data_IF_280369505626
#
_entry.id   IF_280369505626
#
_cell.length_a   1.000
_cell.length_b   1.000
_cell.length_c   1.000
_cell.angle_alpha   90.00
_cell.angle_beta   90.00
_cell.angle_gamma   90.00
#
_symmetry.space_group_name_H-M   'P 1'
#
loop_
_entity.id
_entity.type
_entity.pdbx_description
1 polymer ?
#
# COMPACT_ATOMS: atom_id res chain seq x y z
N UNK A 1 -18.05 -6.20 -19.81
CA UNK A 1 -19.12 -5.95 -18.81
C UNK A 1 -18.90 -7.07 -17.77
N UNK A 2 -19.42 -7.02 -16.57
CA UNK A 2 -19.60 -7.91 -15.49
C UNK A 2 -20.85 -9.17 -15.59
N UNK A 3 -21.67 -9.11 -16.90
CA UNK A 3 -22.23 -10.07 -17.43
C UNK A 3 -21.60 -10.83 -18.50
N UNK A 4 -20.44 -10.47 -18.82
CA UNK A 4 -19.62 -11.38 -20.20
C UNK A 4 -18.58 -11.50 -19.26
N UNK A 5 -17.81 -11.13 -18.03
CA UNK A 5 -17.46 -11.95 -17.32
C UNK A 5 -17.41 -13.21 -16.74
N UNK A 6 -19.00 -13.13 -16.17
CA UNK A 6 -19.32 -14.52 -15.72
C UNK A 6 -19.57 -15.66 -17.10
N UNK A 7 -19.50 -15.10 -17.81
CA UNK A 7 -20.01 -16.06 -19.21
C UNK A 7 -18.09 -17.32 -19.04
N UNK A 8 -17.06 -16.26 -18.96
CA UNK A 8 -15.82 -16.79 -19.14
C UNK A 8 -14.98 -17.23 -17.66
N UNK A 9 -14.77 -18.43 -17.79
CA UNK A 9 -14.64 -18.99 -16.43
C UNK A 9 -12.93 -18.86 -16.18
N UNK A 10 -11.84 -18.13 -16.65
CA UNK A 10 -10.80 -17.38 -16.51
C UNK A 10 -11.20 -16.18 -15.71
N UNK A 11 -12.51 -15.37 -15.84
CA UNK A 11 -12.97 -14.43 -15.02
C UNK A 11 -13.26 -14.87 -13.88
N UNK A 12 -14.13 -15.42 -13.87
CA UNK A 12 -14.55 -16.30 -12.66
C UNK A 12 -13.59 -16.60 -11.36
N UNK A 13 -13.02 -17.62 -11.84
CA UNK A 13 -11.48 -18.00 -11.24
C UNK A 13 -10.93 -16.63 -10.48
N UNK A 14 -10.20 -15.98 -11.35
CA UNK A 14 -10.12 -14.43 -10.83
C UNK A 14 -10.81 -14.01 -9.42
N UNK A 15 -12.37 -13.86 -10.03
CA UNK A 15 -12.97 -13.58 -8.39
C UNK A 15 -13.09 -14.23 -7.69
N UNK A 16 -12.67 -15.80 -7.72
CA UNK A 16 -12.77 -16.62 -6.03
C UNK A 16 -11.39 -16.42 -6.09
N UNK A 17 -10.48 -16.18 -6.48
CA UNK A 17 -8.92 -16.11 -5.98
C UNK A 17 -9.66 -14.66 -5.13
N UNK A 18 -9.52 -13.49 -5.64
CA UNK A 18 -9.43 -12.32 -4.99
C UNK A 18 -10.83 -12.48 -3.57
N UNK A 19 -11.61 -12.91 -3.59
CA UNK A 19 -12.70 -13.49 -2.15
C UNK A 19 -11.77 -14.33 -1.58
N UNK A 20 -11.42 -15.26 -2.17
CA UNK A 20 -10.79 -16.40 -1.16
C UNK A 20 -9.36 -15.44 -0.59
N UNK A 21 -9.01 -14.94 -0.97
CA UNK A 21 -7.59 -13.52 -0.41
C UNK A 21 -8.42 -12.71 0.85
N UNK A 22 -9.61 -12.32 0.57
CA UNK A 22 -9.92 -11.66 1.81
C UNK A 22 -10.40 -12.73 3.15
N UNK A 23 -11.02 -13.85 2.33
CA UNK A 23 -10.81 -14.84 3.76
C UNK A 23 -9.72 -15.27 4.30
N UNK A 24 -8.62 -15.78 3.80
CA UNK A 24 -7.66 -15.91 4.04
C UNK A 24 -7.09 -14.60 5.53
N UNK A 25 -7.52 -13.69 4.86
CA UNK A 25 -6.98 -12.78 5.54
C UNK A 25 -7.62 -12.25 6.48
N UNK A 26 -8.84 -13.04 6.78
CA UNK A 26 -9.86 -12.19 7.74
C UNK A 26 -10.19 -10.86 7.40
N UNK A 27 -10.38 -10.22 6.65
CA UNK A 27 -10.58 -9.03 6.41
C UNK A 27 -12.12 -8.28 6.08
N UNK A 28 -12.94 -9.26 5.99
CA UNK A 28 -14.36 -9.13 5.96
C UNK A 28 -15.03 -9.89 6.54
N UNK A 29 -16.64 -9.49 7.03
CA UNK A 29 -17.41 -10.73 7.40
C UNK A 29 -18.55 -10.44 6.71
N UNK A 30 -19.03 -12.05 6.44
CA UNK A 30 -20.33 -12.04 5.64
C UNK A 30 -21.87 -11.04 6.21
N UNK A 31 -22.00 -10.11 6.38
CA UNK A 31 -23.15 -9.77 7.02
C UNK A 31 -24.39 -9.40 6.05
N UNK A 32 -25.52 -9.82 7.52
CA UNK A 32 -26.87 -9.99 6.68
C UNK A 32 -27.06 -8.14 6.63
N UNK A 33 -27.90 -8.19 5.55
CA UNK A 33 -27.96 -6.57 5.06
C UNK A 33 -29.43 -6.04 5.73
N UNK A 34 -28.80 -5.10 6.98
CA UNK A 34 -29.92 -4.29 7.38
C UNK A 34 -30.59 -3.18 6.72
N UNK A 35 -31.89 -3.47 6.88
CA UNK A 35 -32.97 -2.69 6.58
C UNK A 35 -32.44 -1.23 6.81
N UNK A 36 -32.98 -0.16 6.29
CA UNK A 36 -32.88 1.38 6.29
C UNK A 36 -31.24 2.01 6.43
N UNK A 37 -30.05 0.92 5.99
CA UNK A 37 -28.88 1.24 5.97
C UNK A 37 -28.11 1.93 4.68
N UNK A 38 -27.83 3.01 4.12
CA UNK A 38 -27.39 3.08 2.99
C UNK A 38 -26.21 2.23 2.79
N UNK A 39 -26.14 1.12 1.62
CA UNK A 39 -25.16 0.11 1.75
C UNK A 39 -24.13 0.80 0.23
N UNK A 40 -23.05 0.57 0.54
CA UNK A 40 -22.08 0.99 -0.40
C UNK A 40 -22.40 0.10 -1.43
N UNK A 41 -22.48 0.60 -2.79
CA UNK A 41 -22.99 -0.29 -4.08
C UNK A 41 -21.29 -0.90 -4.51
N UNK A 42 -20.62 -2.55 -4.82
CA UNK A 42 -19.70 -2.96 -4.89
C UNK A 42 -19.47 -2.74 -6.77
N UNK A 43 -17.98 -3.01 -6.98
CA UNK A 43 -18.15 -3.06 -8.74
C UNK A 43 -16.54 -3.66 -9.17
N UNK A 44 -16.80 -5.02 -9.64
CA UNK A 44 -15.83 -6.01 -10.25
C UNK A 44 -14.70 -4.74 -10.97
N UNK A 45 -13.27 -4.73 -10.80
CA UNK A 45 -12.52 -4.62 -11.99
C UNK A 45 -11.53 -5.45 -12.43
N UNK A 46 -11.51 -5.64 -13.78
CA UNK A 46 -10.73 -6.38 -14.76
C UNK A 46 -9.68 -6.13 -15.36
N UNK A 47 -8.61 -6.73 -14.85
CA UNK A 47 -6.76 -6.72 -15.70
C UNK A 47 -6.72 -7.87 -15.90
N UNK A 48 -6.06 -7.70 -17.54
CA UNK A 48 -5.46 -9.05 -18.08
C UNK A 48 -3.90 -8.30 -17.74
N UNK A 49 -2.76 -9.53 -17.24
CA UNK A 49 -1.85 -9.39 -17.58
C UNK A 49 -1.05 -10.38 -18.43
N UNK A 50 -0.23 -9.46 -19.24
CA UNK A 50 0.46 -10.22 -20.29
C UNK A 50 1.62 -10.07 -19.94
N UNK A 51 2.30 -11.36 -20.67
CA UNK A 51 3.84 -11.86 -20.65
C UNK A 51 4.50 -10.65 -21.68
N UNK A 52 5.75 -11.00 -21.86
CA UNK A 52 6.33 -9.86 -22.87
C UNK A 52 6.73 -9.94 -24.05
N UNK A 53 5.71 -11.74 -23.88
CA UNK A 53 5.36 -11.72 -25.71
C UNK A 53 4.13 -11.38 -26.03
N UNK A 54 3.45 -11.11 -25.19
CA UNK A 54 1.82 -10.24 -25.51
C UNK A 54 0.94 -11.53 -25.34
N UNK A 55 1.18 -13.05 -24.74
CA UNK A 55 0.36 -13.84 -24.19
C UNK A 55 -0.21 -13.96 -22.98
N UNK A 56 -1.65 -14.45 -22.82
CA UNK A 56 -2.17 -14.26 -21.60
C UNK A 56 -1.38 -14.47 -20.65
N UNK A 57 -0.99 -13.63 -19.38
CA UNK A 57 -0.30 -14.56 -18.67
C UNK A 57 -1.53 -14.92 -16.67
N UNK A 58 -2.11 -13.76 -16.74
CA UNK A 58 -3.00 -14.25 -15.65
C UNK A 58 -4.32 -12.73 -15.93
N UNK A 59 -5.54 -13.51 -15.75
CA UNK A 59 -6.43 -12.45 -15.59
C UNK A 59 -6.97 -12.27 -13.88
N UNK A 60 -6.66 -10.86 -13.60
CA UNK A 60 -6.79 -10.50 -12.28
C UNK A 60 -8.45 -9.38 -11.81
N UNK A 61 -8.97 -9.98 -10.93
CA UNK A 61 -9.92 -9.70 -10.87
C UNK A 61 -9.98 -8.55 -9.56
N UNK A 62 -10.22 -7.09 -9.50
CA UNK A 62 -10.58 -6.67 -8.44
C UNK A 62 -12.29 -6.40 -7.71
N UNK A 63 -12.57 -6.70 -6.31
CA UNK A 63 -13.24 -5.93 -5.73
C UNK A 63 -13.59 -4.66 -5.20
N UNK A 64 -14.08 -3.39 -5.59
CA UNK A 64 -13.94 -2.41 -5.01
C UNK A 64 -15.41 -1.59 -4.70
N UNK A 65 -15.18 -1.15 -3.78
CA UNK A 65 -16.29 0.08 -3.70
C UNK A 65 -16.68 1.26 -4.01
N UNK A 66 -17.93 1.71 -4.66
CA UNK A 66 -18.04 2.12 -5.17
C UNK A 66 -18.50 3.84 -4.63
N UNK A 67 -17.10 4.76 -4.46
CA UNK A 67 -17.34 5.78 -3.77
C UNK A 67 -18.04 6.99 -4.45
N UNK A 68 -18.61 6.88 -5.27
CA UNK A 68 -19.30 8.57 -5.27
C UNK A 68 -20.45 8.86 -4.52
N UNK A 69 -20.54 8.33 -3.59
CA UNK A 69 -21.72 8.46 -2.61
C UNK A 69 -21.59 8.77 -1.41
N UNK A 70 -19.97 8.73 -0.96
CA UNK A 70 -19.54 8.84 0.51
C UNK A 70 -19.29 10.53 0.97
N UNK A 71 -20.51 10.67 2.01
CA UNK A 71 -20.41 11.87 2.64
C UNK A 71 -19.09 12.55 3.34
N UNK A 72 -18.65 13.58 3.00
CA UNK A 72 -17.37 14.10 3.85
C UNK A 72 -18.04 14.72 5.02
N UNK A 73 -16.60 13.55 5.73
CA UNK A 73 -17.02 13.76 7.58
C UNK A 73 -17.78 12.44 8.27
N UNK A 74 -18.88 11.81 7.52
CA UNK A 74 -19.15 10.80 8.19
C UNK A 74 -17.87 9.73 7.26
N UNK A 75 -17.91 9.03 6.85
CA UNK A 75 -17.09 7.83 6.17
C UNK A 75 -15.63 7.50 5.84
N UNK A 76 -15.27 9.05 6.07
CA UNK A 76 -13.65 9.19 5.73
C UNK A 76 -12.71 9.30 7.07
N UNK A 77 -13.80 9.57 8.20
CA UNK A 77 -12.39 9.74 9.52
C UNK A 77 -11.82 7.95 9.63
N UNK A 78 -12.37 6.96 9.40
CA UNK A 78 -12.35 5.59 9.73
C UNK A 78 -11.20 5.00 8.79
N UNK A 79 -11.11 5.51 7.30
CA UNK A 79 -10.00 4.76 6.40
C UNK A 79 -9.17 4.98 5.66
N UNK A 80 -8.25 5.56 6.89
CA UNK A 80 -6.93 6.10 6.48
C UNK A 80 -5.79 5.13 6.53
N UNK A 81 -5.20 4.08 5.54
CA UNK A 81 -4.38 3.51 5.43
C UNK A 81 -3.25 5.08 5.75
N UNK A 82 -2.19 4.86 6.36
CA UNK A 82 -1.14 5.72 6.23
C UNK A 82 -0.19 5.69 4.89
N UNK A 83 -0.72 5.67 4.08
CA UNK A 83 -0.08 6.21 2.89
C UNK A 83 0.85 7.67 2.98
N UNK A 84 2.16 7.88 2.47
CA UNK A 84 2.73 9.05 2.84
C UNK A 84 2.66 9.71 1.73
N UNK A 85 1.88 11.33 2.05
CA UNK A 85 2.01 12.01 0.90
C UNK A 85 2.52 12.26 -0.19
N UNK A 86 2.45 12.13 -1.40
CA UNK A 86 3.79 12.22 -2.70
C UNK A 86 4.06 13.81 -2.37
N UNK A 87 3.72 14.24 -1.61
CA UNK A 87 4.21 15.83 -1.76
C UNK A 87 5.34 16.09 -0.67
N UNK A 88 5.29 15.00 0.43
CA UNK A 88 6.02 15.02 1.53
C UNK A 88 6.96 13.66 1.01
N UNK A 89 6.85 12.43 0.27
CA UNK A 89 8.25 11.87 -0.51
C UNK A 89 8.89 12.71 -1.69
N UNK A 90 8.11 13.80 -2.70
CA UNK A 90 8.93 14.84 -3.00
C UNK A 90 10.00 15.95 -2.22
N UNK A 91 9.36 16.44 -1.45
CA UNK A 91 10.21 17.29 -0.08
C UNK A 91 11.19 16.40 0.31
N UNK A 92 10.99 15.25 0.84
CA UNK A 92 12.15 14.62 1.47
C UNK A 92 13.11 14.43 0.22
N UNK A 93 12.61 13.78 -0.88
CA UNK A 93 13.79 13.30 -2.40
C UNK A 93 14.39 14.77 -2.61
N UNK A 94 14.05 15.82 -2.83
CA UNK A 94 14.48 16.91 -2.69
C UNK A 94 15.21 17.64 -2.00
N UNK A 95 15.04 17.54 -0.67
CA UNK A 95 15.92 17.73 0.68
C UNK A 95 17.39 16.87 0.32
N UNK A 96 17.17 15.90 0.02
CA UNK A 96 18.33 14.71 0.23
C UNK A 96 19.01 14.65 -1.20
N UNK A 97 18.26 14.86 -2.56
CA UNK A 97 19.06 15.38 -3.89
C UNK A 97 19.63 16.84 -3.36
N UNK A 98 19.25 18.04 -2.41
CA UNK A 98 20.42 18.70 -2.38
C UNK A 98 21.33 18.61 -1.50
N UNK A 99 21.52 17.33 -0.83
CA UNK A 99 22.29 16.36 -0.32
C UNK A 99 23.53 15.93 -0.61
N UNK A 100 22.90 14.96 -1.14
CA UNK A 100 23.68 14.09 -2.06
C UNK A 100 23.78 14.31 -3.94
N UNK A 101 25.31 14.68 -3.84
CA UNK A 101 25.55 14.11 -5.27
C UNK A 101 25.83 12.90 -5.80
N UNK A 102 24.17 12.81 -6.90
CA UNK A 102 23.65 11.61 -7.79
C UNK A 102 24.39 11.09 -8.84
N UNK A 103 24.82 10.01 -8.58
CA UNK A 103 26.16 9.57 -9.76
C UNK A 103 27.84 9.40 -8.75
N UNK A 104 27.57 9.42 -7.48
CA UNK A 104 28.92 8.74 -6.86
C UNK A 104 28.59 7.46 -6.04
N UNK A 105 29.99 6.61 -6.33
CA UNK A 105 29.83 5.05 -5.70
C UNK A 105 29.24 5.18 -4.23
N UNK A 106 29.46 6.53 -3.86
CA UNK A 106 29.54 6.63 -1.89
C UNK A 106 27.99 7.59 -1.66
N UNK A 107 27.18 7.54 -3.27
CA UNK A 107 25.69 8.42 -2.78
C UNK A 107 25.14 7.58 -1.93
N UNK A 108 25.01 5.88 -1.89
CA UNK A 108 24.28 5.03 -0.89
C UNK A 108 24.63 5.00 0.33
N UNK A 109 26.02 5.45 0.56
CA UNK A 109 26.54 5.29 1.82
C UNK A 109 26.10 7.05 2.18
N UNK A 110 26.21 7.85 2.06
CA UNK A 110 25.97 9.12 2.09
C UNK A 110 24.80 9.03 2.81
N UNK A 111 24.22 8.56 1.42
CA UNK A 111 22.45 8.83 1.86
C UNK A 111 21.98 7.80 3.55
N UNK A 112 22.54 6.78 3.37
CA UNK A 112 22.57 6.23 4.95
C UNK A 112 22.75 6.80 6.22
N UNK A 113 24.20 7.47 5.96
CA UNK A 113 24.52 7.98 7.06
C UNK A 113 23.88 9.46 7.38
N UNK A 114 23.14 10.16 6.07
CA UNK A 114 22.29 11.23 6.97
C UNK A 114 20.73 10.89 6.94
N UNK A 115 20.22 9.74 6.59
CA UNK A 115 19.08 9.18 7.09
C UNK A 115 18.95 8.39 8.65
N UNK A 116 20.19 8.20 8.77
CA UNK A 116 20.17 7.40 10.23
C UNK A 116 20.43 8.34 11.20
N UNK A 117 21.53 9.83 11.16
CA UNK A 117 21.64 11.12 11.49
C UNK A 117 20.46 11.37 12.10
N UNK A 118 19.28 11.38 11.17
CA UNK A 118 17.73 12.27 11.04
C UNK A 118 17.22 11.69 11.99
N UNK A 119 17.01 10.10 11.80
CA UNK A 119 16.23 8.86 12.38
C UNK A 119 16.43 9.45 13.98
N UNK A 120 18.09 9.16 14.36
CA UNK A 120 18.55 9.26 15.11
C UNK A 120 17.91 10.53 16.61
N UNK A 121 18.24 12.02 15.59
CA UNK A 121 17.65 12.67 15.97
C UNK A 121 16.04 13.20 16.40
N UNK A 122 15.56 11.98 15.90
CA UNK A 122 14.04 11.99 16.05
C UNK A 122 13.79 10.99 17.59
N UNK A 123 14.71 10.56 18.43
CA UNK A 123 14.33 9.65 19.51
C UNK A 123 14.17 8.09 18.89
N UNK A 124 14.78 7.99 17.74
CA UNK A 124 14.88 6.89 17.25
C UNK A 124 16.10 6.12 17.66
N UNK A 125 15.76 4.93 17.99
CA UNK A 125 17.04 3.83 18.70
C UNK A 125 17.27 2.73 17.11
N UNK A 126 18.62 2.48 17.17
CA UNK A 126 18.58 1.27 16.13
C UNK A 126 18.36 -0.12 16.60
N UNK A 127 18.06 -1.22 16.16
CA UNK A 127 18.03 -2.53 16.54
C UNK A 127 19.24 -2.59 16.97
N UNK A 128 19.33 -3.94 17.92
CA UNK A 128 20.38 -4.28 18.32
C UNK A 128 21.23 -5.50 17.50
N UNK A 129 20.10 -6.69 16.78
CA UNK A 129 20.45 -7.49 15.74
C UNK A 129 20.44 -7.17 14.57
N UNK A 130 19.73 -6.14 13.56
CA UNK A 130 19.74 -5.29 12.64
C UNK A 130 19.73 -3.96 12.99
N UNK A 131 21.31 -3.19 12.67
CA UNK A 131 21.67 -2.49 12.19
C UNK A 131 20.68 -0.90 11.54
N UNK A 132 20.41 -1.97 10.39
CA UNK A 132 19.26 -1.10 9.40
C UNK A 132 18.00 -0.52 9.73
N UNK A 133 17.42 -1.72 11.08
CA UNK A 133 16.46 -1.53 11.58
C UNK A 133 16.38 -0.57 12.93
N UNK A 134 15.27 0.63 12.39
CA UNK A 134 15.24 2.04 13.68
C UNK A 134 13.71 1.79 14.24
N UNK A 135 13.78 1.94 15.32
CA UNK A 135 12.42 2.09 16.30
C UNK A 135 12.49 3.45 17.11
N UNK A 136 11.30 3.93 16.64
CA UNK A 136 10.81 5.13 17.92
C UNK A 136 9.90 4.32 18.67
N UNK A 137 9.64 4.28 19.33
CA UNK A 137 8.38 4.68 20.62
C UNK A 137 7.65 5.83 21.68
N UNK A 138 6.68 6.19 21.43
CA UNK A 138 6.09 6.87 22.03
C UNK A 138 5.26 6.20 22.58
N UNK A 139 4.48 7.39 23.57
CA UNK A 139 3.19 6.77 24.64
C UNK A 139 1.96 6.06 24.27
N UNK A 140 1.80 5.97 23.02
CA UNK A 140 1.09 4.89 22.22
C UNK A 140 1.07 4.79 20.82
N UNK A 141 2.27 4.72 20.03
CA UNK A 141 2.61 4.78 19.38
C UNK A 141 3.96 3.84 18.81
N UNK A 142 3.98 2.77 18.36
CA UNK A 142 5.39 1.94 17.46
C UNK A 142 6.09 2.45 16.45
N UNK A 143 7.09 3.33 16.05
CA UNK A 143 7.23 3.39 14.67
C UNK A 143 8.67 2.34 14.39
N UNK A 144 8.47 1.77 13.05
CA UNK A 144 9.13 0.52 12.47
C UNK A 144 9.76 1.12 11.31
N UNK A 145 10.82 1.01 11.32
CA UNK A 145 11.45 1.87 9.76
C UNK A 145 12.90 1.01 9.87
N UNK A 146 12.81 -0.01 8.78
CA UNK A 146 13.48 -0.51 7.95
C UNK A 146 14.33 -0.15 6.44
N UNK A 147 15.51 0.78 6.32
CA UNK A 147 16.60 0.87 5.52
C UNK A 147 17.10 0.28 5.25
N UNK A 148 16.54 -0.11 3.60
CA UNK A 148 17.83 -0.88 2.26
C UNK A 148 18.16 -0.09 1.15
N UNK A 149 19.59 -0.15 1.34
CA UNK A 149 19.87 0.58 -0.11
C UNK A 149 20.93 -0.23 -0.86
N UNK A 150 20.20 0.16 -2.16
CA UNK A 150 20.67 -0.81 -3.23
C UNK A 150 21.68 -0.03 -4.04
N UNK A 151 22.80 -0.87 -4.33
CA UNK A 151 24.09 -0.50 -5.07
C UNK A 151 23.96 -0.16 -6.65
#
# INVERSE_FOLDING_TARGET
TYKEALTQSCWIEAMQDELNEFECLEVWELVPRQDQVMVITLKWIYKVKLDELGGILKNKARLVARGYRQEERIDFEESFVPVPRLEAIRIFLAYATHKALYGLKQAPRAWYDILSSFLLSQDSCKGLEDPTLFIRRNSNDLLLAQIYVED
#
